data_IF_570950861928
#
_entry.id   IF_570950861928
#
_cell.length_a   1.000
_cell.length_b   1.000
_cell.length_c   1.000
_cell.angle_alpha   90.00
_cell.angle_beta   90.00
_cell.angle_gamma   90.00
#
_symmetry.space_group_name_H-M   'P 1'
#
loop_
_entity.id
_entity.type
_entity.pdbx_description
1 polymer ?
#
# COMPACT_ATOMS: atom_id res chain seq x y z
N UNK A 1 -8.86 37.90 -12.46
CA UNK A 1 -8.81 36.45 -11.45
C UNK A 1 -8.25 36.85 -10.80
N UNK A 2 -7.60 36.22 -9.68
CA UNK A 2 -6.98 35.57 -9.28
C UNK A 2 -6.51 34.17 -9.75
N UNK A 3 -5.25 33.57 -9.82
CA UNK A 3 -5.47 31.70 -10.11
C UNK A 3 -5.68 31.35 -9.15
N UNK A 4 -5.94 30.05 -9.17
CA UNK A 4 -6.53 29.09 -7.86
C UNK A 4 -5.04 28.95 -7.07
N UNK A 5 -4.28 28.93 -8.10
CA UNK A 5 -2.49 28.87 -6.75
C UNK A 5 -2.40 30.18 -6.14
N UNK A 6 -3.00 31.29 -6.70
CA UNK A 6 -2.45 32.96 -5.81
C UNK A 6 -3.64 32.75 -4.20
N UNK A 7 -4.60 32.15 -4.45
CA UNK A 7 -5.89 31.33 -3.64
C UNK A 7 -5.55 30.63 -2.42
N UNK A 8 -4.78 29.69 -2.86
CA UNK A 8 -3.72 28.55 -2.24
C UNK A 8 -2.74 29.02 -1.80
N UNK A 9 -1.86 30.32 -2.08
CA UNK A 9 -0.73 30.74 -1.19
C UNK A 9 -1.50 31.67 -0.57
N UNK A 10 -2.53 32.69 -0.76
CA UNK A 10 -2.87 33.52 0.38
C UNK A 10 -3.53 32.45 1.72
N UNK A 11 -4.11 31.20 1.25
CA UNK A 11 -4.41 30.21 2.50
C UNK A 11 -3.04 29.90 3.10
N UNK A 12 -2.20 29.48 2.71
CA UNK A 12 -1.25 29.01 3.19
C UNK A 12 -0.29 30.22 3.99
N UNK A 13 -0.14 31.32 3.32
CA UNK A 13 0.71 31.81 4.05
C UNK A 13 -0.27 32.53 5.63
N UNK A 14 -1.36 32.38 5.47
CA UNK A 14 -2.17 32.74 6.70
C UNK A 14 -2.61 32.08 7.41
N UNK A 15 -2.47 30.46 7.22
CA UNK A 15 -1.84 29.53 8.29
C UNK A 15 -0.72 28.91 8.51
N UNK A 16 0.42 29.67 8.52
CA UNK A 16 1.96 29.29 9.04
C UNK A 16 2.12 28.33 9.92
N UNK A 17 1.66 28.95 11.15
CA UNK A 17 1.79 28.27 12.17
C UNK A 17 1.38 26.69 12.66
N UNK A 18 0.23 26.44 12.11
CA UNK A 18 -0.50 25.21 11.67
C UNK A 18 0.15 24.62 10.94
N UNK A 19 0.59 25.05 9.10
CA UNK A 19 1.37 24.28 9.00
C UNK A 19 3.00 23.40 9.26
N UNK A 20 3.56 24.24 10.36
CA UNK A 20 5.13 24.05 10.84
C UNK A 20 4.60 22.77 11.71
N UNK A 21 3.98 23.34 12.56
CA UNK A 21 3.42 22.57 13.51
C UNK A 21 3.06 20.85 12.99
N UNK A 22 2.17 20.65 11.72
CA UNK A 22 1.79 19.97 11.60
C UNK A 22 2.77 19.07 10.33
N UNK A 23 3.91 20.10 9.64
CA UNK A 23 4.70 19.44 8.72
C UNK A 23 5.90 19.15 9.71
N UNK A 24 5.95 19.52 11.31
CA UNK A 24 6.60 18.99 12.17
C UNK A 24 5.96 17.37 12.90
N UNK A 25 5.13 17.36 12.60
CA UNK A 25 4.59 16.26 13.36
C UNK A 25 5.01 15.01 12.40
N UNK A 26 4.00 15.44 11.38
CA UNK A 26 4.40 14.28 9.91
C UNK A 26 5.74 14.14 9.78
N UNK A 27 7.04 14.89 9.68
CA UNK A 27 7.85 14.60 9.45
C UNK A 27 8.84 13.67 10.40
N UNK A 28 8.36 14.22 12.10
CA UNK A 28 8.91 12.90 13.23
C UNK A 28 8.32 11.88 12.93
N UNK A 29 7.14 11.63 12.56
CA UNK A 29 6.28 10.21 12.27
C UNK A 29 6.84 9.10 11.03
N UNK A 30 7.16 9.91 10.09
CA UNK A 30 7.88 9.74 8.60
C UNK A 30 9.73 9.01 9.18
N UNK A 31 9.65 10.06 9.82
CA UNK A 31 11.19 9.16 10.59
C UNK A 31 11.11 8.01 11.21
N UNK A 32 9.92 7.98 12.28
CA UNK A 32 9.58 6.78 12.97
C UNK A 32 9.44 5.62 12.02
N UNK A 33 8.56 5.78 10.91
CA UNK A 33 7.87 4.86 9.89
C UNK A 33 9.21 4.43 9.04
N UNK A 34 10.01 4.93 8.76
CA UNK A 34 11.07 5.01 7.72
C UNK A 34 12.42 4.24 8.94
N UNK A 35 12.94 4.51 10.24
CA UNK A 35 13.57 3.80 11.12
C UNK A 35 12.92 2.35 11.18
N UNK A 36 11.50 1.84 11.12
CA UNK A 36 11.39 0.72 11.49
C UNK A 36 11.44 -0.07 10.17
N UNK A 37 11.30 0.76 9.06
CA UNK A 37 11.34 -0.35 7.63
C UNK A 37 12.90 -0.03 7.85
N UNK A 38 13.84 0.01 8.86
CA UNK A 38 15.28 0.07 8.64
C UNK A 38 15.97 0.92 7.77
N UNK A 39 15.58 2.10 7.81
CA UNK A 39 16.30 3.04 6.92
C UNK A 39 17.41 3.46 7.51
N UNK A 40 17.49 3.80 8.92
CA UNK A 40 18.29 4.45 9.84
C UNK A 40 18.79 3.20 10.62
N UNK A 41 19.17 1.89 10.61
CA UNK A 41 19.49 1.03 10.95
C UNK A 41 21.07 1.22 11.77
N UNK A 42 21.49 1.16 12.80
CA UNK A 42 23.04 1.60 13.26
C UNK A 42 23.21 2.74 13.82
N UNK A 43 22.03 3.95 13.55
CA UNK A 43 21.69 4.93 14.00
C UNK A 43 21.33 4.87 15.63
N UNK A 44 21.12 5.70 16.39
CA UNK A 44 21.26 5.92 17.92
C UNK A 44 19.63 7.20 17.70
N UNK A 45 18.62 6.83 18.97
CA UNK A 45 17.42 7.24 18.64
C UNK A 45 17.60 9.11 18.55
N UNK A 46 18.77 9.54 19.19
CA UNK A 46 18.73 11.08 19.45
C UNK A 46 18.84 11.14 18.34
N UNK A 47 20.00 11.00 17.71
CA UNK A 47 20.18 11.58 16.27
C UNK A 47 19.11 11.23 15.13
N UNK A 48 17.92 10.62 15.16
CA UNK A 48 16.59 10.51 14.20
C UNK A 48 15.91 11.70 15.10
N UNK A 49 16.03 12.75 16.13
CA UNK A 49 15.33 13.46 16.44
C UNK A 49 15.07 14.75 14.86
N UNK A 50 13.57 15.19 14.76
CA UNK A 50 13.15 15.79 13.86
C UNK A 50 13.36 17.34 14.75
N UNK A 51 14.62 18.33 13.53
CA UNK A 51 14.47 19.37 14.15
C UNK A 51 13.09 20.07 13.91
N UNK A 52 12.84 21.11 14.78
CA UNK A 52 11.56 21.33 14.75
C UNK A 52 11.50 22.92 13.60
N UNK A 53 10.61 23.40 13.52
CA UNK A 53 10.81 24.59 12.61
C UNK A 53 10.91 26.06 13.29
N UNK A 54 10.65 26.09 14.48
CA UNK A 54 11.02 27.28 15.55
C UNK A 54 11.68 26.71 16.51
N UNK A 55 12.78 26.77 17.31
CA UNK A 55 13.56 26.73 17.97
C UNK A 55 12.53 27.12 19.65
N UNK A 56 13.25 26.89 20.83
CA UNK A 56 12.81 26.96 22.31
C UNK A 56 12.34 28.31 22.23
N UNK A 57 13.36 29.46 21.86
CA UNK A 57 13.06 30.86 22.02
C UNK A 57 11.84 31.45 21.15
N UNK A 58 11.28 30.69 19.73
CA UNK A 58 10.58 31.23 18.79
C UNK A 58 11.05 31.71 17.41
N UNK A 59 12.30 31.59 17.57
CA UNK A 59 13.07 31.60 16.13
C UNK A 59 12.99 30.62 15.36
N UNK A 60 13.05 31.06 14.18
CA UNK A 60 12.80 30.14 12.96
C UNK A 60 14.79 29.40 13.09
N UNK A 61 13.89 28.13 12.85
CA UNK A 61 15.45 26.83 12.79
C UNK A 61 16.54 27.57 11.86
N UNK A 62 17.56 27.02 12.24
CA UNK A 62 18.93 27.79 12.29
C UNK A 62 19.19 26.50 10.92
N UNK A 63 20.85 27.00 10.26
CA UNK A 63 21.11 26.14 9.34
C UNK A 63 21.51 24.47 9.70
N UNK A 64 22.14 24.47 10.94
CA UNK A 64 22.50 23.15 11.32
C UNK A 64 21.29 22.21 11.64
N UNK A 65 20.18 22.79 11.92
CA UNK A 65 18.91 22.43 11.93
C UNK A 65 18.36 21.94 10.30
N UNK A 66 18.19 22.75 9.61
CA UNK A 66 17.77 22.90 8.26
C UNK A 66 19.12 21.81 7.38
N UNK A 67 19.99 21.72 7.47
CA UNK A 67 21.25 20.61 6.97
C UNK A 67 20.95 19.29 7.53
N UNK A 68 20.55 19.37 8.81
CA UNK A 68 20.28 18.01 9.60
C UNK A 68 18.55 17.63 8.98
N UNK A 69 17.25 18.46 8.67
CA UNK A 69 16.38 17.74 8.24
C UNK A 69 16.73 17.38 6.83
N UNK A 70 17.45 17.89 5.95
CA UNK A 70 17.95 17.38 4.62
C UNK A 70 18.43 15.86 4.52
N UNK A 71 19.65 16.43 5.56
CA UNK A 71 20.12 14.41 5.80
C UNK A 71 19.41 13.78 5.90
N UNK A 72 18.04 13.51 6.78
CA UNK A 72 17.03 12.56 7.03
C UNK A 72 16.37 12.47 6.17
N UNK A 73 15.34 13.26 5.44
CA UNK A 73 15.46 12.89 4.22
C UNK A 73 15.81 12.04 3.10
N UNK A 74 17.19 12.93 2.78
CA UNK A 74 18.03 12.34 1.68
C UNK A 74 18.27 10.95 2.22
N UNK A 75 18.55 10.56 3.41
CA UNK A 75 18.96 9.11 3.22
C UNK A 75 17.66 8.01 3.42
N UNK A 76 16.72 8.65 3.69
CA UNK A 76 15.38 8.21 3.44
C UNK A 76 15.49 7.45 1.72
N UNK A 77 15.38 9.00 1.62
CA UNK A 77 15.17 8.67 -0.65
C UNK A 77 15.92 7.75 -0.82
N UNK A 78 17.28 8.27 -0.53
CA UNK A 78 18.79 7.13 -1.63
C UNK A 78 18.62 6.04 -1.12
N UNK A 79 17.85 5.26 -0.02
CA UNK A 79 17.58 4.10 0.35
C UNK A 79 16.49 3.39 0.29
N UNK A 80 15.14 4.23 -0.58
CA UNK A 80 14.36 3.70 -1.21
C UNK A 80 14.33 2.68 -2.06
N UNK A 81 14.81 3.50 -3.12
CA UNK A 81 15.26 2.36 -4.38
C UNK A 81 15.60 0.60 -4.08
N UNK A 82 16.28 0.57 -3.44
CA UNK A 82 17.28 -1.22 -3.06
C UNK A 82 16.27 -1.37 -2.49
N UNK A 83 15.41 -1.05 -1.37
CA UNK A 83 14.13 -1.80 -0.69
C UNK A 83 13.32 -1.91 -1.63
N UNK A 84 12.77 -1.00 -2.15
CA UNK A 84 11.37 -1.05 -3.40
C UNK A 84 12.03 -2.09 -4.14
N UNK A 85 13.09 -2.28 -4.52
CA UNK A 85 13.43 -3.11 -5.91
C UNK A 85 13.40 -4.63 -5.42
N UNK A 86 13.99 -4.60 -4.18
CA UNK A 86 14.12 -6.18 -2.91
C UNK A 86 12.74 -6.77 -3.02
N UNK A 87 12.00 -5.58 -2.21
CA UNK A 87 9.82 -6.36 -1.73
C UNK A 87 9.51 -6.43 -2.90
N UNK A 88 9.54 -5.82 -4.23
CA UNK A 88 8.49 -5.97 -5.23
C UNK A 88 9.28 -7.39 -6.18
N UNK A 89 10.05 -7.50 -6.45
CA UNK A 89 11.15 -9.16 -6.80
C UNK A 89 10.60 -10.21 -5.85
N UNK A 90 10.81 -9.86 -4.73
CA UNK A 90 10.10 -10.54 -3.42
C UNK A 90 8.32 -11.23 -4.09
N UNK A 91 7.53 -9.99 -4.13
CA UNK A 91 6.60 -10.03 -4.81
C UNK A 91 6.18 -10.76 -5.67
N UNK A 92 6.79 -10.47 -6.85
CA UNK A 92 6.74 -10.92 -8.19
C UNK A 92 7.11 -12.60 -8.10
N UNK A 93 8.22 -12.51 -7.12
CA UNK A 93 8.51 -14.40 -7.03
C UNK A 93 8.04 -15.52 -6.42
N UNK A 94 7.25 -14.58 -5.14
CA UNK A 94 6.07 -15.08 -5.05
C UNK A 94 4.63 -16.06 -5.96
N UNK A 95 4.35 -14.57 -6.84
CA UNK A 95 3.09 -14.18 -7.74
C UNK A 95 3.60 -15.26 -8.83
N UNK A 96 4.85 -15.58 -9.10
CA UNK A 96 4.57 -16.25 -10.36
C UNK A 96 5.23 -17.80 -9.73
N UNK A 97 5.26 -18.21 -8.40
CA UNK A 97 5.63 -19.73 -7.80
C UNK A 97 4.22 -20.15 -7.21
N UNK A 98 3.36 -19.65 -7.48
CA UNK A 98 2.18 -19.41 -7.19
C UNK A 98 1.16 -19.69 -8.51
N UNK A 99 1.27 -18.98 -9.56
CA UNK A 99 0.94 -19.53 -10.66
C UNK A 99 0.66 -20.57 -11.56
N UNK A 100 1.33 -21.59 -11.37
CA UNK A 100 1.22 -23.07 -12.49
C UNK A 100 -0.34 -24.12 -11.28
N UNK A 101 0.18 -23.51 -9.77
CA UNK A 101 -1.09 -24.39 -9.09
C UNK A 101 -2.46 -23.60 -9.67
N UNK A 102 -1.82 -22.61 -9.46
CA UNK A 102 -3.25 -21.52 -10.15
C UNK A 102 -3.98 -22.13 -11.22
N UNK A 103 -3.20 -22.05 -12.43
CA UNK A 103 -3.52 -22.78 -13.74
C UNK A 103 -3.95 -24.05 -13.97
N UNK A 104 -3.20 -25.11 -12.95
CA UNK A 104 -3.19 -26.52 -12.75
C UNK A 104 -4.77 -26.82 -12.07
N UNK A 105 -4.85 -26.04 -11.22
CA UNK A 105 -6.39 -25.96 -10.38
C UNK A 105 -7.33 -25.68 -11.38
N UNK A 106 -7.35 -24.52 -12.16
CA UNK A 106 -8.18 -23.75 -13.13
C UNK A 106 -9.10 -25.26 -14.10
N UNK A 107 -7.66 -25.63 -14.52
CA UNK A 107 -8.30 -26.63 -15.06
C UNK A 107 -8.99 -27.92 -14.28
N UNK A 108 -8.09 -28.36 -13.53
CA UNK A 108 -9.53 -29.88 -12.62
C UNK A 108 -10.39 -29.14 -12.11
N UNK A 109 -10.91 -27.52 -11.85
CA UNK A 109 -12.35 -27.11 -11.68
C UNK A 109 -12.83 -27.61 -12.89
N UNK A 110 -12.29 -27.22 -14.23
CA UNK A 110 -13.45 -27.20 -15.68
C UNK A 110 -13.48 -29.07 -15.70
N UNK A 111 -12.73 -29.87 -15.05
CA UNK A 111 -12.57 -31.21 -15.37
C UNK A 111 -13.53 -31.60 -14.45
N UNK A 112 -13.44 -31.30 -13.16
CA UNK A 112 -14.48 -32.04 -12.11
C UNK A 112 -16.29 -31.14 -12.51
N UNK A 113 -16.36 -29.87 -12.85
CA UNK A 113 -17.77 -29.72 -13.17
C UNK A 113 -18.37 -30.17 -14.04
N UNK A 114 -17.02 -30.76 -15.21
CA UNK A 114 -17.94 -31.41 -16.31
C UNK A 114 -18.54 -32.63 -16.17
N UNK A 115 -17.54 -33.64 -15.47
CA UNK A 115 -17.81 -34.87 -14.60
C UNK A 115 -19.20 -34.56 -13.79
N UNK A 116 -19.33 -33.51 -12.96
CA UNK A 116 -20.30 -33.27 -11.96
C UNK A 116 -21.79 -33.33 -12.80
N UNK A 117 -21.58 -32.74 -13.55
CA UNK A 117 -22.55 -32.70 -15.02
C UNK A 117 -23.08 -34.02 -15.56
N UNK A 118 -22.05 -34.57 -16.21
CA UNK A 118 -22.05 -35.85 -17.07
C UNK A 118 -23.11 -37.14 -16.22
N UNK A 119 -22.16 -36.77 -15.17
CA UNK A 119 -22.74 -38.37 -13.75
C UNK A 119 -24.41 -37.69 -13.26
N UNK A 120 -25.01 -36.57 -13.65
CA UNK A 120 -25.94 -36.38 -13.05
C UNK A 120 -26.39 -35.98 -11.74
N UNK A 121 -25.10 -35.60 -11.43
CA UNK A 121 -24.83 -35.72 -9.60
C UNK A 121 -25.70 -34.01 -9.53
N UNK A 122 -25.92 -33.18 -10.70
CA UNK A 122 -26.50 -31.64 -10.62
C UNK A 122 -26.23 -31.13 -11.29
N UNK A 123 -26.88 -29.95 -11.37
CA UNK A 123 -26.38 -28.87 -12.48
C UNK A 123 -25.49 -27.92 -12.35
N UNK A 124 -24.85 -27.14 -13.72
CA UNK A 124 -23.53 -26.28 -13.15
C UNK A 124 -24.01 -25.73 -12.17
N UNK A 125 -25.11 -24.99 -11.84
CA UNK A 125 -25.51 -24.18 -10.68
C UNK A 125 -25.57 -24.40 -9.26
N UNK A 126 -25.95 -25.55 -9.35
CA UNK A 126 -25.44 -26.37 -8.25
C UNK A 126 -24.04 -26.79 -7.82
N UNK A 127 -22.91 -26.95 -8.46
CA UNK A 127 -21.61 -26.99 -8.45
C UNK A 127 -21.16 -25.57 -7.99
N UNK A 128 -21.39 -24.39 -9.10
CA UNK A 128 -21.08 -23.69 -8.35
C UNK A 128 -21.61 -23.07 -6.91
N UNK A 129 -22.59 -23.17 -6.65
CA UNK A 129 -23.31 -23.75 -5.32
C UNK A 129 -22.11 -24.21 -4.15
N UNK A 130 -21.90 -24.98 -4.12
CA UNK A 130 -20.84 -25.87 -4.09
C UNK A 130 -19.67 -25.28 -3.94
N UNK A 131 -19.27 -25.04 -4.89
CA UNK A 131 -17.89 -23.93 -4.90
C UNK A 131 -17.63 -23.26 -4.17
N UNK A 132 -18.58 -21.80 -4.50
CA UNK A 132 -19.22 -21.10 -3.15
C UNK A 132 -18.84 -21.13 -1.76
N UNK A 133 -18.96 -22.29 -1.18
CA UNK A 133 -18.92 -22.37 0.36
C UNK A 133 -17.53 -23.15 0.28
N UNK A 134 -16.57 -24.05 -0.48
CA UNK A 134 -15.30 -23.83 -0.23
C UNK A 134 -14.08 -23.04 -0.12
N UNK A 135 -14.83 -22.02 -1.52
CA UNK A 135 -14.46 -20.82 -1.91
C UNK A 135 -14.47 -19.89 -0.43
N UNK A 136 -15.18 -19.36 -0.06
CA UNK A 136 -15.32 -18.92 0.98
C UNK A 136 -14.78 -19.14 2.46
N UNK A 137 -14.51 -20.52 3.03
CA UNK A 137 -13.98 -21.11 3.83
C UNK A 137 -12.04 -20.97 3.48
N UNK A 138 -12.02 -21.49 2.35
CA UNK A 138 -10.57 -20.28 1.52
C UNK A 138 -10.16 -19.24 1.75
N UNK A 139 -11.13 -18.17 1.51
CA UNK A 139 -11.38 -16.27 2.16
C UNK A 139 -11.17 -16.39 3.37
N UNK A 140 -11.59 -17.45 4.16
CA UNK A 140 -11.49 -17.08 6.27
C UNK A 140 -10.34 -17.72 6.73
N UNK A 141 -9.47 -18.31 5.75
CA UNK A 141 -8.37 -18.61 6.07
C UNK A 141 -7.42 -17.30 6.79
N UNK A 142 -6.69 -17.46 7.58
CA UNK A 142 -5.44 -16.53 8.17
C UNK A 142 -4.54 -16.45 6.65
N UNK A 143 -4.43 -15.14 6.47
CA UNK A 143 -3.70 -14.01 5.61
C UNK A 143 -2.29 -15.11 5.44
N UNK A 144 -2.27 -15.85 4.19
CA UNK A 144 -1.13 -16.90 3.66
C UNK A 144 0.34 -15.64 3.56
N UNK A 145 0.20 -14.37 3.69
CA UNK A 145 1.46 -13.46 3.13
C UNK A 145 1.38 -12.83 4.80
N UNK A 146 2.73 -13.09 5.18
CA UNK A 146 3.38 -12.30 6.30
C UNK A 146 4.07 -10.95 5.91
N UNK A 147 3.66 -9.91 6.71
CA UNK A 147 4.27 -8.92 6.96
C UNK A 147 5.46 -8.46 7.39
N UNK A 148 6.47 -8.00 6.94
CA UNK A 148 7.48 -7.42 7.52
C UNK A 148 7.42 -6.41 9.05
N UNK A 149 8.16 -6.28 9.78
CA UNK A 149 7.60 -5.27 10.82
C UNK A 149 7.69 -3.40 10.05
N UNK A 150 8.53 -3.38 8.82
CA UNK A 150 8.25 -1.84 8.45
C UNK A 150 6.92 -2.28 7.72
N UNK A 151 6.64 -3.09 6.67
CA UNK A 151 5.26 -3.51 6.12
C UNK A 151 4.04 -3.55 7.47
N UNK A 152 4.20 -3.61 8.46
CA UNK A 152 2.98 -4.11 9.21
C UNK A 152 2.80 -2.13 9.77
N UNK A 153 4.13 -1.66 10.02
CA UNK A 153 4.43 -0.07 10.47
C UNK A 153 3.49 0.88 9.57
N UNK A 154 3.59 0.37 7.85
CA UNK A 154 3.10 0.97 6.54
C UNK A 154 0.86 0.87 6.68
N UNK A 155 0.68 -0.23 7.24
CA UNK A 155 -0.63 -0.53 7.65
C UNK A 155 -1.22 0.12 8.61
N UNK A 156 -0.10 0.05 10.00
CA UNK A 156 -0.71 0.70 10.76
C UNK A 156 -1.14 2.31 10.66
N UNK A 157 -0.12 2.76 10.08
CA UNK A 157 0.09 4.46 9.52
C UNK A 157 -1.06 4.17 8.34
N UNK A 158 -1.79 3.28 7.77
CA UNK A 158 -2.67 3.27 7.06
C UNK A 158 -2.23 3.60 5.25
N UNK A 159 -1.44 3.41 5.23
CA UNK A 159 -0.58 3.63 3.53
C UNK A 159 -0.14 2.37 3.11
N UNK A 160 -0.66 1.31 3.71
CA UNK A 160 -0.63 0.00 3.35
C UNK A 160 -1.73 -0.65 3.29
N UNK A 161 -2.15 -1.42 3.01
CA UNK A 161 -3.05 -2.43 3.54
C UNK A 161 -3.32 -4.07 3.40
N UNK A 162 -3.16 -4.64 4.78
CA UNK A 162 -3.43 -6.50 4.67
C UNK A 162 -3.98 -6.87 3.52
N UNK A 163 -3.27 -8.06 2.82
CA UNK A 163 -3.95 -8.76 1.61
C UNK A 163 -5.06 -9.51 1.91
N UNK A 164 -6.02 -9.75 1.34
CA UNK A 164 -7.63 -10.54 1.47
C UNK A 164 -7.76 -9.76 3.00
N UNK A 165 -7.98 -8.74 3.72
CA UNK A 165 -8.08 -8.60 4.96
C UNK A 165 -9.79 -7.77 4.79
N UNK A 166 -10.40 -7.60 3.77
CA UNK A 166 -11.77 -7.16 4.02
C UNK A 166 -12.43 -8.59 3.66
N UNK A 167 -11.93 -9.52 2.78
CA UNK A 167 -12.59 -10.24 2.88
C UNK A 167 -13.21 -11.56 4.01
N UNK A 168 -12.59 -11.65 5.16
CA UNK A 168 -12.64 -12.09 6.62
C UNK A 168 -13.59 -11.54 6.63
N UNK A 169 -14.05 -10.30 6.89
CA UNK A 169 -15.36 -9.46 7.45
C UNK A 169 -16.38 -9.37 6.45
N UNK A 170 -16.35 -9.89 5.35
CA UNK A 170 -17.66 -10.73 4.54
C UNK A 170 -17.82 -12.16 4.40
N UNK A 171 -17.09 -12.99 4.73
CA UNK A 171 -17.57 -14.74 4.35
C UNK A 171 -18.60 -14.55 5.83
N UNK A 172 -18.57 -13.56 7.37
CA UNK A 172 -19.24 -13.86 8.53
C UNK A 172 -21.04 -13.59 7.72
N UNK A 173 -20.77 -12.93 6.94
CA UNK A 173 -21.66 -12.27 6.39
C UNK A 173 -22.72 -13.08 5.19
N UNK A 174 -21.98 -13.64 4.48
CA UNK A 174 -22.62 -14.42 3.40
C UNK A 174 -23.25 -15.80 3.75
N UNK A 175 -24.28 -16.34 3.63
CA UNK A 175 -25.65 -17.20 4.51
C UNK A 175 -25.46 -18.23 3.81
N UNK A 176 -25.89 -19.39 4.05
CA UNK A 176 -25.82 -20.79 4.10
C UNK A 176 -25.66 -20.87 2.80
N UNK A 177 -24.40 -22.06 2.62
CA UNK A 177 -24.68 -22.52 1.45
C UNK A 177 -25.02 -23.64 1.56
N UNK A 178 -24.69 -24.98 0.49
CA UNK A 178 -24.91 -26.49 0.98
C UNK A 178 -24.72 -27.07 2.49
N UNK A 179 -25.23 -27.87 3.64
CA UNK A 179 -24.50 -28.13 4.52
C UNK A 179 -23.92 -29.23 4.47
N UNK A 180 -22.92 -29.01 5.20
CA UNK A 180 -21.51 -29.89 5.37
C UNK A 180 -21.83 -31.28 5.39
N UNK A 181 -23.39 -31.79 5.53
CA UNK A 181 -23.34 -33.02 5.28
C UNK A 181 -24.19 -32.98 3.98
N UNK A 182 -24.06 -32.51 3.20
CA UNK A 182 -24.57 -33.00 1.93
C UNK A 182 -23.81 -34.05 0.88
N UNK A 183 -24.60 -35.06 0.43
CA UNK A 183 -23.96 -36.27 0.05
C UNK A 183 -23.09 -36.13 -0.93
N UNK A 184 -22.95 -35.13 -1.68
CA UNK A 184 -22.25 -35.03 -3.10
C UNK A 184 -20.80 -34.55 -2.39
N UNK A 185 -20.75 -34.12 -1.26
CA UNK A 185 -19.25 -33.93 -0.86
C UNK A 185 -18.03 -35.21 -0.85
N UNK A 186 -18.92 -36.43 -0.63
CA UNK A 186 -18.31 -37.85 -0.40
C UNK A 186 -17.44 -38.54 -2.00
N UNK A 187 -18.45 -37.89 -2.86
CA UNK A 187 -18.70 -38.11 -3.89
C UNK A 187 -17.42 -38.22 -4.83
N UNK A 188 -16.34 -39.34 -5.18
CA UNK A 188 -15.40 -39.19 -5.65
C UNK A 188 -15.07 -38.86 -7.63
N UNK A 189 -14.02 -37.90 -7.53
CA UNK A 189 -14.40 -37.69 -9.30
C UNK A 189 -12.70 -38.32 -9.63
N UNK A 190 -12.64 -38.45 -10.83
CA UNK A 190 -11.14 -39.10 -11.10
C UNK A 190 -10.57 -37.78 -12.00
N UNK A 191 -9.87 -37.29 -11.76
CA UNK A 191 -8.98 -36.30 -12.55
C UNK A 191 -7.65 -37.22 -13.47
N UNK A 192 -7.20 -36.67 -14.59
CA UNK A 192 -6.14 -36.72 -15.51
C UNK A 192 -5.45 -35.08 -15.75
N UNK A 193 -4.20 -34.77 -15.47
CA UNK A 193 -3.98 -33.39 -15.33
C UNK A 193 -2.11 -33.75 -15.94
N UNK A 194 -1.48 -32.96 -16.35
CA UNK A 194 -0.13 -32.93 -16.77
C UNK A 194 0.88 -34.11 -16.59
N UNK A 195 0.10 -35.33 -17.26
CA UNK A 195 0.33 -37.37 -17.07
C UNK A 195 0.50 -37.21 -15.72
N UNK A 196 -0.38 -36.72 -14.88
CA UNK A 196 -0.78 -37.10 -13.88
C UNK A 196 -2.07 -37.31 -13.26
N UNK A 197 -2.38 -38.91 -13.06
CA UNK A 197 -4.03 -39.62 -12.68
C UNK A 197 -3.85 -39.25 -10.86
N UNK A 198 -5.29 -39.23 -10.75
CA UNK A 198 -5.78 -39.71 -9.29
C UNK A 198 -7.63 -39.53 -9.37
N UNK A 199 -8.03 -39.40 -7.80
CA UNK A 199 -8.76 -39.42 -7.78
C UNK A 199 -8.90 -38.99 -6.36
N UNK A 200 -10.34 -38.72 -6.08
CA UNK A 200 -10.56 -37.88 -4.53
C UNK A 200 -11.89 -37.34 -4.56
N UNK A 201 -12.80 -36.91 -3.22
CA UNK A 201 -13.70 -36.77 -3.33
C UNK A 201 -13.95 -35.24 -3.25
N UNK A 202 -15.29 -34.41 -4.01
CA UNK A 202 -15.75 -33.75 -4.41
C UNK A 202 -15.37 -32.29 -3.52
N UNK A 203 -15.26 -32.19 -2.19
CA UNK A 203 -15.12 -31.79 -1.47
C UNK A 203 -13.48 -31.27 -0.98
N UNK A 204 -12.89 -32.49 -1.54
CA UNK A 204 -11.39 -32.05 -1.35
C UNK A 204 -10.77 -31.46 -2.65
N UNK A 205 -11.51 -31.97 -3.68
CA UNK A 205 -11.42 -31.33 -4.49
C UNK A 205 -11.21 -29.71 -5.16
N UNK A 206 -12.56 -29.63 -4.71
CA UNK A 206 -13.13 -28.09 -4.91
C UNK A 206 -12.32 -27.06 -3.52
N UNK A 207 -11.62 -28.07 -2.60
CA UNK A 207 -10.83 -27.11 -1.47
C UNK A 207 -9.61 -26.71 -2.08
N UNK A 208 -8.80 -27.79 -2.81
CA UNK A 208 -7.90 -27.68 -3.14
C UNK A 208 -7.58 -26.86 -4.51
N UNK A 209 -8.83 -27.05 -5.20
CA UNK A 209 -8.83 -25.59 -5.98
C UNK A 209 -8.95 -23.99 -5.18
N UNK A 210 -9.90 -23.85 -4.17
CA UNK A 210 -10.11 -22.84 -3.76
C UNK A 210 -9.04 -22.44 -3.02
N UNK A 211 -8.30 -23.33 -2.64
CA UNK A 211 -7.10 -22.17 -2.15
C UNK A 211 -5.80 -22.10 -2.95
N UNK A 212 -5.81 -22.68 -3.76
CA UNK A 212 -4.87 -22.50 -5.18
C UNK A 212 -5.72 -20.97 -5.71
N UNK A 213 -6.72 -20.62 -5.99
CA UNK A 213 -7.21 -19.23 -6.67
C UNK A 213 -7.34 -18.44 -5.69
N UNK A 214 -7.73 -18.51 -3.93
CA UNK A 214 -7.18 -17.21 -3.09
C UNK A 214 -5.80 -16.98 -2.85
N UNK A 215 -5.01 -18.45 -2.58
CA UNK A 215 -3.37 -18.35 -2.95
C UNK A 215 -2.77 -17.17 -3.98
N UNK A 216 -3.11 -17.79 -5.00
CA UNK A 216 -2.79 -16.89 -6.29
C UNK A 216 -3.40 -15.22 -6.51
N UNK A 217 -4.71 -15.23 -5.84
CA UNK A 217 -5.34 -13.77 -5.80
C UNK A 217 -4.51 -13.07 -4.82
N UNK A 218 -4.76 -13.49 -3.53
CA UNK A 218 -3.41 -12.97 -1.96
C UNK A 218 -2.13 -12.48 -2.82
N UNK A 219 -1.46 -13.52 -3.76
CA UNK A 219 0.10 -12.86 -4.21
C UNK A 219 0.13 -12.12 -5.15
N UNK A 220 -1.22 -12.04 -6.49
CA UNK A 220 -1.20 -11.08 -6.90
C UNK A 220 -2.12 -9.46 -6.41
N UNK A 221 -2.61 -9.74 -5.22
CA UNK A 221 -2.88 -8.10 -4.57
C UNK A 221 -1.47 -7.53 -3.69
N UNK A 222 -0.92 -8.97 -3.45
CA UNK A 222 0.57 -8.24 -2.38
C UNK A 222 1.26 -7.79 -3.49
N UNK A 223 1.39 -8.08 -4.56
CA UNK A 223 2.80 -7.59 -5.99
C UNK A 223 1.73 -5.89 -6.05
N UNK A 224 0.35 -5.64 -6.48
CA UNK A 224 -0.15 -4.71 -6.91
C UNK A 224 0.05 -3.79 -5.65
N UNK A 225 -0.37 -3.95 -3.93
CA UNK A 225 0.07 -3.07 -3.09
C UNK A 225 1.52 -2.58 -2.54
N UNK A 226 2.21 -3.33 -2.87
CA UNK A 226 4.10 -3.35 -2.50
C UNK A 226 4.09 -2.07 -3.39
N UNK A 227 3.92 -2.45 -4.85
CA UNK A 227 4.11 -1.97 -6.10
C UNK A 227 3.65 -0.41 -5.64
N UNK A 228 2.02 0.02 -5.51
CA UNK A 228 1.68 1.17 -5.61
C UNK A 228 2.35 2.17 -3.82
N UNK A 229 2.17 1.25 -2.81
CA UNK A 229 3.02 1.69 -1.58
C UNK A 229 4.42 2.11 -1.96
N UNK A 230 5.09 0.96 -2.36
CA UNK A 230 6.80 1.60 -2.30
C UNK A 230 7.21 2.64 -3.84
N UNK A 231 6.33 2.59 -4.78
CA UNK A 231 6.50 3.31 -5.88
C UNK A 231 5.92 4.84 -5.69
N UNK A 232 4.68 4.91 -5.62
CA UNK A 232 3.58 5.88 -6.08
C UNK A 232 3.47 6.62 -4.43
N UNK A 233 3.42 5.75 -3.12
CA UNK A 233 3.67 6.74 -2.22
C UNK A 233 4.59 6.90 -1.51
N UNK A 234 5.62 5.94 -1.17
CA UNK A 234 6.62 5.83 -0.67
C UNK A 234 8.06 7.31 -1.85
N UNK A 235 8.17 6.21 -2.50
CA UNK A 235 8.99 6.81 -3.47
C UNK A 235 8.81 8.22 -4.07
N UNK A 236 7.49 8.29 -4.39
CA UNK A 236 6.88 9.66 -5.11
C UNK A 236 6.98 10.27 -3.87
N UNK A 237 6.20 10.05 -2.88
CA UNK A 237 6.58 11.29 -1.75
C UNK A 237 7.35 11.56 -1.26
N UNK A 238 8.19 10.88 -0.70
CA UNK A 238 9.86 11.17 -0.27
C UNK A 238 10.44 12.20 -1.16
N UNK A 239 10.16 12.25 -2.49
CA UNK A 239 10.87 12.81 -3.57
C UNK A 239 10.55 14.25 -3.69
N UNK A 240 9.33 14.42 -3.51
CA UNK A 240 9.07 15.37 -3.21
C UNK A 240 9.26 16.68 -1.97
N UNK A 241 8.92 15.81 -0.71
CA UNK A 241 9.83 15.78 0.99
C UNK A 241 10.85 16.66 0.54
N UNK A 242 12.04 15.71 -0.36
CA UNK A 242 13.40 16.38 -0.50
C UNK A 242 13.11 17.50 -0.76
N UNK A 243 12.28 17.44 -2.24
CA UNK A 243 12.49 18.68 -2.79
C UNK A 243 11.95 20.23 -1.95
N UNK A 244 11.16 19.45 -1.08
CA UNK A 244 10.72 20.86 -0.05
C UNK A 244 11.90 21.22 0.77
N UNK A 245 12.46 20.22 1.75
CA UNK A 245 13.52 20.19 2.42
C UNK A 245 14.89 21.24 1.79
N UNK A 246 15.51 20.39 0.56
CA UNK A 246 16.50 21.02 0.00
C UNK A 246 15.81 22.36 -0.30
N UNK A 247 14.80 23.45 -1.09
CA UNK A 247 14.45 24.57 -1.13
C UNK A 247 14.78 25.00 -0.20
N UNK A 248 14.48 24.51 1.38
CA UNK A 248 14.24 25.18 2.73
C UNK A 248 15.19 25.77 2.91
N UNK A 249 16.29 24.64 2.99
CA UNK A 249 17.80 25.35 3.45
C UNK A 249 18.02 26.15 1.99
N UNK A 250 17.79 25.95 0.74
CA UNK A 250 18.41 27.29 -0.14
C UNK A 250 18.03 28.53 -0.61
N UNK A 251 16.87 28.58 0.28
CA UNK A 251 16.47 29.77 1.11
C UNK A 251 17.24 30.96 1.72
N UNK A 252 17.40 29.87 3.00
CA UNK A 252 18.77 30.55 4.27
C UNK A 252 20.06 30.80 3.31
N UNK A 253 20.57 30.15 2.97
CA UNK A 253 21.53 30.00 2.10
C UNK A 253 21.86 31.18 0.72
N UNK A 254 20.74 31.74 0.13
CA UNK A 254 20.11 32.68 -0.90
C UNK A 254 20.01 34.12 -0.19
N UNK A 255 19.41 34.24 1.27
CA UNK A 255 19.72 35.26 2.37
C UNK A 255 20.87 36.30 1.79
N UNK A 256 20.79 37.74 1.77
CA UNK A 256 21.45 38.64 2.01
C UNK A 256 23.08 38.09 0.48
N UNK A 257 22.88 37.28 -0.45
CA UNK A 257 23.12 36.75 -1.53
C UNK A 257 22.68 36.78 -2.97
N UNK A 258 21.42 37.06 -2.94
CA UNK A 258 20.73 37.16 -3.91
C UNK A 258 19.45 38.39 -3.62
N UNK A 259 18.60 38.48 -4.90
CA UNK A 259 18.06 39.35 -4.64
C UNK A 259 16.42 39.36 -4.00
N UNK A 260 16.03 40.30 -2.42
CA UNK A 260 15.08 39.79 -1.47
C UNK A 260 13.69 39.44 -2.24
N UNK A 261 13.21 40.20 -3.07
CA UNK A 261 12.13 39.93 -4.09
C UNK A 261 12.29 38.46 -4.20
N UNK A 262 13.04 38.07 -4.91
CA UNK A 262 13.44 36.23 -5.07
C UNK A 262 13.38 35.28 -4.14
N UNK A 263 13.83 35.78 -3.10
CA UNK A 263 13.99 34.98 -1.84
C UNK A 263 12.72 34.85 -1.59
N UNK A 264 11.84 35.81 -1.42
CA UNK A 264 10.85 35.60 -0.23
C UNK A 264 9.96 35.18 -0.94
N UNK A 265 10.01 35.15 -2.49
CA UNK A 265 9.18 34.22 -3.57
C UNK A 265 9.51 33.37 -3.05
N UNK A 266 10.17 32.65 -3.28
CA UNK A 266 10.85 31.20 -2.86
C UNK A 266 10.29 30.87 -2.01
N UNK A 267 10.45 31.59 -0.80
CA UNK A 267 9.89 30.62 0.76
C UNK A 267 8.52 30.84 0.76
N UNK A 268 7.88 31.61 0.00
CA UNK A 268 6.12 31.87 0.00
C UNK A 268 6.10 30.64 -0.57
N UNK A 269 6.59 29.85 -1.67
CA UNK A 269 6.17 28.95 -2.69
C UNK A 269 6.38 27.37 -1.41
N UNK A 270 7.87 27.48 -1.06
CA UNK A 270 8.10 26.13 0.02
C UNK A 270 7.16 26.47 1.07
N UNK A 271 6.52 27.71 1.57
CA UNK A 271 5.24 27.33 2.69
C UNK A 271 3.99 26.85 2.35
N UNK A 272 4.09 27.16 0.64
CA UNK A 272 2.85 26.44 -0.21
C UNK A 272 2.83 25.00 -0.33
N UNK A 273 4.36 24.76 -1.00
CA UNK A 273 4.37 22.95 -0.94
C UNK A 273 4.35 22.40 0.41
N UNK A 274 4.66 22.72 1.79
CA UNK A 274 4.58 22.30 3.05
C UNK A 274 3.35 22.27 3.20
N UNK A 275 2.12 23.10 3.01
CA UNK A 275 0.94 23.01 2.99
C UNK A 275 -0.19 21.80 2.68
N UNK A 276 0.45 22.17 0.88
CA UNK A 276 -0.17 20.97 0.02
C UNK A 276 0.26 19.62 0.24
N UNK A 277 1.34 19.17 0.55
CA UNK A 277 1.75 18.30 1.26
C UNK A 277 1.19 17.82 2.54
N UNK A 278 1.17 18.43 3.52
CA UNK A 278 0.18 18.42 4.54
C UNK A 278 -1.08 17.88 4.11
N UNK A 279 -1.75 18.30 3.13
CA UNK A 279 -3.14 18.18 2.57
C UNK A 279 -3.19 16.81 2.16
N UNK A 280 -1.94 16.21 1.09
CA UNK A 280 -2.11 14.98 0.64
C UNK A 280 -1.99 14.05 1.74
N UNK A 281 -0.86 14.19 2.44
CA UNK A 281 -1.05 13.20 3.72
C UNK A 281 -2.29 12.94 4.20
N UNK A 282 -3.14 14.30 4.31
CA UNK A 282 -4.26 13.96 5.19
C UNK A 282 -5.62 13.66 4.79
N UNK A 283 -5.29 13.41 3.39
CA UNK A 283 -6.60 13.06 2.50
C UNK A 283 -6.05 11.31 2.41
N UNK A 284 -4.75 10.93 2.69
CA UNK A 284 -4.17 9.83 2.31
C UNK A 284 -4.87 9.02 4.18
N UNK A 285 -4.95 9.57 5.09
CA UNK A 285 -5.46 9.26 6.27
C UNK A 285 -6.75 9.26 6.43
N UNK A 286 -7.22 9.57 6.12
CA UNK A 286 -8.67 9.89 6.28
C UNK A 286 -9.75 8.54 4.99
N UNK A 287 -9.61 8.99 4.22
CA UNK A 287 -9.77 7.79 3.19
C UNK A 287 -9.14 7.37 2.06
N UNK A 288 -8.32 6.49 1.41
CA UNK A 288 -7.34 6.24 0.46
C UNK A 288 -8.69 6.26 -0.92
N UNK A 289 -9.90 6.03 -0.76
CA UNK A 289 -10.23 5.36 -1.47
C UNK A 289 -11.07 6.47 -2.11
N UNK A 290 -11.42 7.42 -1.38
CA UNK A 290 -12.07 8.99 -1.62
C UNK A 290 -10.40 10.35 -2.24
N UNK A 291 -9.44 9.40 -2.68
CA UNK A 291 -8.58 10.35 -3.58
C UNK A 291 -8.97 10.19 -4.82
N UNK A 292 -9.86 10.83 -5.50
CA UNK A 292 -10.21 11.30 -6.42
C UNK A 292 -8.91 12.39 -6.95
N UNK A 293 -8.30 11.78 -8.45
CA UNK A 293 -7.02 12.57 -8.62
C UNK A 293 -7.44 13.84 -9.47
N UNK A 294 -8.39 14.26 -9.71
CA UNK A 294 -9.28 15.46 -10.61
C UNK A 294 -8.10 16.83 -9.90
N UNK A 295 -7.22 17.12 -8.11
CA UNK A 295 -6.66 17.86 -8.30
C UNK A 295 -5.09 17.08 -7.76
N UNK A 296 -4.88 16.24 -7.77
CA UNK A 296 -3.25 15.82 -7.86
C UNK A 296 -2.73 14.68 -9.04
N UNK A 297 -1.61 15.06 -8.83
CA UNK A 297 -0.63 14.68 -9.86
C UNK A 297 -0.68 13.15 -10.64
N UNK A 298 -0.96 12.28 -9.98
CA UNK A 298 -1.35 10.92 -10.18
C UNK A 298 -2.05 10.97 -11.91
N UNK A 299 -1.36 10.71 -13.20
CA UNK A 299 -2.17 10.35 -14.00
C UNK A 299 -2.49 9.10 -14.49
N UNK A 300 -2.96 8.49 -13.40
CA UNK A 300 -3.61 7.02 -13.08
C UNK A 300 -5.05 7.21 -12.28
N UNK A 301 -6.05 7.11 -12.53
CA UNK A 301 -7.07 6.59 -11.79
C UNK A 301 -6.63 5.46 -10.81
N UNK A 302 -6.89 5.83 -9.55
CA UNK A 302 -5.97 5.35 -8.50
C UNK A 302 -7.37 4.35 -7.91
N UNK A 303 -6.96 2.83 -8.88
CA UNK A 303 -7.66 1.77 -8.97
C UNK A 303 -7.71 1.40 -7.78
N UNK A 304 -8.59 1.42 -6.67
CA UNK A 304 -8.39 0.78 -5.46
C UNK A 304 -9.29 -0.35 -5.65
N UNK A 305 -9.87 -0.86 -6.63
CA UNK A 305 -10.27 -2.21 -7.31
C UNK A 305 -9.62 -2.84 -8.43
N UNK A 306 -8.35 -3.32 -7.90
CA UNK A 306 -8.17 -5.00 -8.56
C UNK A 306 -8.00 -5.87 -7.17
#
# INVERSE_FOLDING_TARGET
>A
MSSDLDKALAEALANLDEIFARYDEAAAELIRVARLDGHFAGRDDVNLAWPPSHGDDGSPIDAEGLERRAELIAEIHDGIPPRRNRRLVDAHDRYESRRPAYLRNLRLFLQVQRQFVDDDAGTTRDFDELYGVVYLEALAREDPLPLDAGEEALVEFKVSRAPLAHAVAIVDKIRPGPGADDPRWAVLYEWNLDGEHGQDSLRELLRQISEAVVDFLAAGEHMAIRYNTFSNFIWFGISVWKAVTEIELLVLRLRGSARDDWVDRLESHVRLLQGMLLQFLQAHLEDPAQIRPTDYWYGQQYSYLT
#
